data_IF_856436501698
#
_entry.id   IF_856436501698
#
_cell.length_a   1.000
_cell.length_b   1.000
_cell.length_c   1.000
_cell.angle_alpha   90.00
_cell.angle_beta   90.00
_cell.angle_gamma   90.00
#
_symmetry.space_group_name_H-M   'P 1'
#
loop_
_entity.id
_entity.type
_entity.pdbx_description
1 polymer ?
#
# COMPACT_ATOMS: atom_id res chain seq x y z
N UNK A 1 5.42 -33.28 -12.73
CA UNK A 1 5.65 -32.82 -11.21
C UNK A 1 6.35 -31.50 -11.43
N UNK A 2 6.94 -31.19 -12.36
CA UNK A 2 7.67 -29.60 -12.78
C UNK A 2 6.45 -28.29 -12.63
N UNK A 3 5.58 -28.87 -13.62
CA UNK A 3 4.66 -27.57 -13.56
C UNK A 3 3.94 -27.04 -12.47
N UNK A 4 3.66 -28.16 -11.35
CA UNK A 4 2.87 -27.88 -10.11
C UNK A 4 3.90 -27.40 -9.09
N UNK A 5 4.82 -27.19 -9.32
CA UNK A 5 6.27 -26.39 -8.35
C UNK A 5 6.15 -25.16 -9.58
N UNK A 6 5.84 -24.92 -10.45
CA UNK A 6 5.63 -23.82 -11.04
C UNK A 6 4.26 -22.68 -10.50
N UNK A 7 3.21 -23.29 -10.50
CA UNK A 7 1.74 -22.54 -10.00
C UNK A 7 2.11 -22.63 -8.38
N UNK A 8 3.27 -22.73 -7.72
CA UNK A 8 2.77 -23.05 -6.08
C UNK A 8 3.95 -21.83 -5.73
N UNK A 9 4.79 -21.21 -6.79
CA UNK A 9 5.78 -20.24 -7.00
C UNK A 9 4.70 -18.85 -7.52
N UNK A 10 3.93 -18.81 -8.35
CA UNK A 10 3.17 -18.03 -8.76
C UNK A 10 1.81 -17.66 -7.32
N UNK A 11 1.50 -18.69 -6.85
CA UNK A 11 0.31 -18.47 -5.51
C UNK A 11 1.35 -17.84 -4.36
N UNK A 12 2.85 -17.71 -4.13
CA UNK A 12 3.38 -17.35 -3.21
C UNK A 12 3.80 -16.47 -3.76
N UNK A 13 3.98 -15.63 -4.89
CA UNK A 13 4.20 -14.12 -4.98
C UNK A 13 2.90 -13.48 -5.06
N UNK A 14 2.05 -13.77 -5.51
CA UNK A 14 0.07 -12.80 -5.33
C UNK A 14 0.15 -12.56 -3.96
N UNK A 15 0.66 -13.93 -3.42
CA UNK A 15 0.33 -13.98 -1.29
C UNK A 15 1.32 -12.22 -0.94
N UNK A 16 2.38 -12.37 -1.73
CA UNK A 16 3.01 -11.43 -1.31
C UNK A 16 2.95 -9.67 -1.37
N UNK A 17 2.26 -10.14 -2.64
CA UNK A 17 2.12 -8.50 -3.21
C UNK A 17 0.50 -8.04 -2.53
N UNK A 18 -0.38 -9.53 -2.21
CA UNK A 18 -1.86 -8.73 -1.15
C UNK A 18 -1.26 -8.59 0.34
N UNK A 19 -0.21 -9.21 0.92
CA UNK A 19 0.02 -8.59 2.11
C UNK A 19 0.72 -7.41 1.82
N UNK A 20 1.99 -6.90 0.92
CA UNK A 20 2.21 -5.26 0.91
C UNK A 20 1.20 -4.51 0.87
N UNK A 21 -0.08 -5.14 0.05
CA UNK A 21 -1.19 -3.91 -0.33
C UNK A 21 -2.16 -3.65 1.26
N UNK A 22 -1.59 -4.33 2.24
CA UNK A 22 -2.32 -4.48 3.63
C UNK A 22 -1.23 -3.65 4.61
N UNK A 23 -0.04 -3.73 4.25
CA UNK A 23 1.10 -2.76 5.07
C UNK A 23 1.57 -1.53 4.59
N UNK A 24 0.86 -1.15 2.99
CA UNK A 24 0.84 0.06 2.79
C UNK A 24 -0.58 0.98 3.07
N UNK A 25 -1.18 0.47 3.97
CA UNK A 25 -2.74 1.71 4.47
C UNK A 25 -2.64 2.59 4.73
N UNK A 26 -1.44 3.20 4.48
CA UNK A 26 -1.08 4.37 4.56
C UNK A 26 0.05 5.44 3.78
N UNK A 27 -0.53 6.53 3.18
CA UNK A 27 0.66 7.20 2.38
C UNK A 27 1.34 8.34 3.37
N UNK A 28 3.02 8.09 2.87
CA UNK A 28 3.91 8.37 3.70
C UNK A 28 3.73 10.18 3.23
N UNK A 29 4.03 11.12 4.27
CA UNK A 29 4.33 12.48 4.26
C UNK A 29 4.62 13.15 2.81
N UNK A 30 4.05 13.91 2.54
CA UNK A 30 4.45 15.01 1.05
C UNK A 30 3.97 14.04 0.09
N UNK A 31 4.04 12.51 0.05
CA UNK A 31 3.30 12.09 -1.70
C UNK A 31 2.14 12.68 -1.55
N UNK A 32 1.51 12.13 -2.96
CA UNK A 32 0.09 12.47 -3.44
C UNK A 32 -0.83 11.33 -2.80
N UNK A 33 -2.24 12.25 -2.13
CA UNK A 33 -3.23 11.44 -1.45
C UNK A 33 -4.47 11.75 -2.54
N UNK A 34 -5.09 9.94 -2.83
CA UNK A 34 -6.42 9.70 -3.60
C UNK A 34 -7.53 9.85 -2.78
N UNK A 35 -8.28 10.77 -2.82
CA UNK A 35 -9.91 10.83 -2.53
C UNK A 35 -9.76 11.13 -0.76
N UNK A 36 -11.03 11.17 -0.36
CA UNK A 36 -11.44 11.51 1.16
C UNK A 36 -11.10 10.52 2.32
N UNK A 37 -10.56 9.41 1.66
CA UNK A 37 -10.23 8.61 2.87
C UNK A 37 -8.81 8.09 2.82
N UNK A 38 -8.03 8.92 2.16
CA UNK A 38 -6.33 8.29 2.03
C UNK A 38 -5.93 8.65 3.66
N UNK A 39 -5.69 7.72 4.11
CA UNK A 39 -4.80 7.57 4.82
C UNK A 39 -3.53 8.04 4.73
N UNK A 40 -2.94 9.29 5.92
CA UNK A 40 -1.60 9.44 5.37
C UNK A 40 -1.34 8.90 6.79
N UNK A 41 0.01 8.55 6.47
CA UNK A 41 1.20 8.19 7.97
C UNK A 41 1.38 8.95 8.74
N UNK A 42 0.88 8.37 10.36
CA UNK A 42 2.09 9.47 11.83
C UNK A 42 0.53 10.90 11.55
N UNK A 43 1.23 12.11 11.78
CA UNK A 43 0.85 13.16 12.32
C UNK A 43 0.95 14.00 10.56
N UNK A 44 0.30 13.04 9.54
CA UNK A 44 -0.22 13.87 8.41
C UNK A 44 -1.47 13.25 7.83
N UNK A 45 -1.76 14.37 7.43
CA UNK A 45 -3.70 14.80 7.15
C UNK A 45 -3.36 14.82 5.43
N UNK A 46 -4.41 14.45 4.32
CA UNK A 46 -4.45 14.42 3.14
C UNK A 46 -4.98 15.71 2.87
N UNK A 47 -4.52 16.70 2.24
CA UNK A 47 -4.95 18.14 2.09
C UNK A 47 -4.41 18.32 0.24
N UNK A 48 -5.62 18.54 -0.07
CA UNK A 48 -5.40 18.89 -1.71
C UNK A 48 -4.59 17.88 -2.26
N UNK A 49 -5.11 16.78 -2.57
CA UNK A 49 -4.10 15.51 -2.75
C UNK A 49 -2.94 15.27 -2.51
N UNK A 50 -2.33 15.90 -1.05
CA UNK A 50 -1.03 15.48 -0.48
C UNK A 50 -1.15 15.31 1.25
N UNK A 51 -0.22 14.32 1.71
CA UNK A 51 -0.08 14.12 2.98
C UNK A 51 0.37 15.59 3.42
N UNK A 52 0.33 16.03 4.27
CA UNK A 52 0.69 17.03 4.86
C UNK A 52 0.79 16.82 6.53
N UNK A 53 1.88 17.98 6.95
CA UNK A 53 1.99 17.85 8.40
C UNK A 53 0.31 18.26 8.98
N UNK A 54 0.01 17.98 10.29
CA UNK A 54 -1.21 18.83 10.96
C UNK A 54 -0.63 19.90 11.86
N UNK A 55 -1.36 21.02 12.08
CA UNK A 55 -0.93 21.87 12.23
C UNK A 55 -0.93 21.74 13.54
#
# INVERSE_FOLDING_TARGET
>A
MKFILFLVFIVLALMALTVQAKEYDCIPGFQQCGGTNSRCCGLYVCFNNRCIPTP
#
